data_IF_248143984151
#
_entry.id   IF_248143984151
#
_cell.length_a   1.000
_cell.length_b   1.000
_cell.length_c   1.000
_cell.angle_alpha   90.00
_cell.angle_beta   90.00
_cell.angle_gamma   90.00
#
_symmetry.space_group_name_H-M   'P 1'
#
loop_
_entity.id
_entity.type
_entity.pdbx_description
1 polymer ?
#
# COMPACT_ATOMS: atom_id res chain seq x y z
N UNK A 1 -18.17 -17.20 1.40
CA UNK A 1 -18.53 -16.54 -0.37
C UNK A 1 -17.37 -17.38 -1.19
N UNK A 2 -17.58 -17.77 -2.66
CA UNK A 2 -16.54 -18.72 -3.00
C UNK A 2 -15.55 -17.58 -3.95
N UNK A 3 -15.85 -15.96 -3.85
CA UNK A 3 -14.84 -15.09 -4.67
C UNK A 3 -14.53 -14.19 -3.53
N UNK A 4 -12.88 -14.08 -3.38
CA UNK A 4 -12.52 -12.94 -1.56
C UNK A 4 -13.24 -12.17 -2.01
N UNK A 5 -13.72 -11.45 -0.93
CA UNK A 5 -13.84 -9.84 -0.48
C UNK A 5 -12.53 -9.07 -0.92
N UNK A 6 -12.45 -7.69 -0.81
CA UNK A 6 -11.55 -6.81 -1.83
C UNK A 6 -10.28 -6.91 -0.83
N UNK A 7 -10.48 -6.77 0.59
CA UNK A 7 -9.09 -6.64 1.59
C UNK A 7 -8.97 -8.40 1.87
N UNK A 8 -9.49 -9.12 2.12
CA UNK A 8 -9.12 -10.41 1.91
C UNK A 8 -8.00 -10.58 0.86
N UNK A 9 -8.50 -10.56 -0.72
CA UNK A 9 -7.49 -10.84 -1.79
C UNK A 9 -6.51 -10.06 -2.01
N UNK A 10 -6.48 -8.90 -1.58
CA UNK A 10 -5.21 -7.96 -1.27
C UNK A 10 -4.16 -8.27 -0.32
N UNK A 11 -4.48 -8.91 0.72
CA UNK A 11 -3.46 -9.98 1.83
C UNK A 11 -3.42 -11.35 1.14
N UNK A 12 -3.90 -12.05 0.26
CA UNK A 12 -3.75 -13.03 -0.61
C UNK A 12 -2.97 -12.43 -1.35
N UNK A 13 -2.58 -11.60 -2.20
CA UNK A 13 -1.69 -10.97 -3.23
C UNK A 13 -0.30 -11.08 -2.22
N UNK A 14 -0.33 -10.18 -1.34
CA UNK A 14 0.78 -10.15 -0.41
C UNK A 14 1.35 -10.98 0.19
N UNK A 15 0.76 -12.26 0.35
CA UNK A 15 1.16 -13.59 0.98
C UNK A 15 1.95 -14.28 -0.10
N UNK A 16 1.41 -13.87 -1.18
CA UNK A 16 2.14 -14.96 -2.77
C UNK A 16 3.47 -14.02 -2.73
N UNK A 17 3.60 -12.94 -2.68
CA UNK A 17 4.65 -12.15 -2.94
C UNK A 17 5.35 -12.14 -1.58
N UNK A 18 4.81 -11.74 -0.96
CA UNK A 18 6.15 -11.40 0.46
C UNK A 18 6.50 -12.69 1.42
N UNK A 19 7.90 -13.15 1.55
CA UNK A 19 8.20 -14.47 2.21
C UNK A 19 9.23 -13.41 3.68
N UNK A 20 9.42 -14.28 4.50
CA UNK A 20 10.50 -14.05 5.81
C UNK A 20 11.64 -13.74 5.44
N UNK A 21 11.62 -12.39 6.16
CA UNK A 21 13.53 -11.58 5.46
C UNK A 21 13.15 -10.26 4.70
N UNK A 22 12.05 -10.48 3.79
CA UNK A 22 11.61 -9.39 2.99
C UNK A 22 11.57 -7.87 3.60
N UNK A 23 11.85 -6.85 2.69
CA UNK A 23 11.25 -5.72 2.62
C UNK A 23 9.48 -5.53 2.44
N UNK A 24 9.34 -4.98 2.95
CA UNK A 24 7.89 -4.18 2.46
C UNK A 24 7.02 -2.47 2.87
N UNK A 25 6.33 -1.98 2.08
CA UNK A 25 5.88 -0.74 2.18
C UNK A 25 4.04 -0.87 2.53
N UNK A 26 4.20 0.14 3.61
CA UNK A 26 2.54 0.40 4.03
C UNK A 26 2.68 1.92 3.73
N UNK A 27 2.46 2.48 2.53
CA UNK A 27 2.32 4.02 1.95
C UNK A 27 1.21 4.48 2.55
N UNK A 28 -0.25 4.21 3.03
CA UNK A 28 -1.06 4.68 4.44
C UNK A 28 -1.60 3.57 5.01
N UNK A 29 -0.51 4.19 6.08
CA UNK A 29 -0.44 3.47 7.76
C UNK A 29 -1.50 3.35 8.17
N UNK A 30 -2.29 4.59 8.48
CA UNK A 30 -3.89 5.08 8.99
C UNK A 30 -4.12 4.16 10.35
N UNK A 31 -4.58 3.14 10.89
CA UNK A 31 -4.90 2.65 11.85
C UNK A 31 -4.17 1.62 12.23
N UNK A 32 -2.90 1.08 11.32
CA UNK A 32 -2.20 0.23 11.38
C UNK A 32 -2.35 -1.36 11.19
N UNK A 33 -3.38 -1.81 10.60
CA UNK A 33 -3.55 -2.81 10.44
C UNK A 33 -3.18 -3.92 8.95
N UNK A 34 -2.37 -2.78 8.19
CA UNK A 34 -1.71 -3.23 7.06
C UNK A 34 -0.33 -3.28 7.63
N UNK A 35 0.02 -2.68 8.28
CA UNK A 35 1.30 -2.54 8.67
C UNK A 35 1.99 -3.66 9.93
N UNK A 36 1.04 -4.50 10.43
CA UNK A 36 1.05 -4.94 11.52
C UNK A 36 1.09 -6.63 10.80
N UNK A 37 0.03 -6.36 9.35
CA UNK A 37 0.15 -8.17 8.72
C UNK A 37 1.44 -7.86 7.93
N UNK A 38 2.39 -6.92 7.48
CA UNK A 38 2.95 -7.25 6.88
C UNK A 38 4.23 -7.29 7.72
N UNK A 39 4.20 -6.90 8.72
CA UNK A 39 5.42 -7.15 10.12
C UNK A 39 5.39 -8.78 10.38
N UNK A 40 4.08 -8.80 9.96
CA UNK A 40 3.96 -11.16 10.42
C UNK A 40 4.03 -11.49 9.27
N UNK A 41 4.04 -10.63 8.03
CA UNK A 41 4.59 -11.54 6.70
C UNK A 41 5.90 -11.74 6.76
N UNK A 42 7.05 -10.58 6.96
CA UNK A 42 8.45 -10.20 6.80
C UNK A 42 9.07 -10.85 7.54
N UNK A 43 8.55 -10.84 9.16
CA UNK A 43 9.15 -11.72 10.36
C UNK A 43 9.90 -10.73 10.82
N UNK A 44 11.05 -11.67 11.90
CA UNK A 44 11.95 -11.15 12.98
C UNK A 44 13.15 -9.95 11.83
N UNK A 45 13.80 -10.95 10.47
CA UNK A 45 14.66 -10.70 9.62
C UNK A 45 14.22 -9.51 8.61
N UNK A 46 12.42 -9.51 8.43
CA UNK A 46 12.64 -8.26 7.31
C UNK A 46 11.86 -6.72 8.10
N UNK A 47 11.69 -5.85 6.98
CA UNK A 47 11.21 -4.93 7.49
C UNK A 47 10.16 -4.00 6.92
N UNK A 48 9.04 -3.48 7.63
CA UNK A 48 8.07 -2.79 6.85
C UNK A 48 8.74 -1.17 7.26
N UNK A 49 7.98 0.17 5.94
CA UNK A 49 8.51 1.01 5.93
C UNK A 49 6.99 1.95 5.92
N UNK A 50 6.26 2.03 6.93
CA UNK A 50 5.24 2.61 7.35
C UNK A 50 4.87 4.44 6.80
N UNK A 51 3.98 4.66 6.29
CA UNK A 51 3.80 6.07 6.07
C UNK A 51 2.73 6.65 6.38
N UNK A 52 2.80 7.76 7.03
CA UNK A 52 1.39 8.56 7.01
C UNK A 52 1.55 10.30 7.13
N UNK A 53 0.68 11.17 6.98
CA UNK A 53 0.74 12.45 7.18
C UNK A 53 0.18 13.12 8.49
N UNK A 54 -0.84 11.89 8.99
CA UNK A 54 -1.53 12.24 9.93
C UNK A 54 -0.81 11.69 11.35
N UNK A 55 -0.51 12.62 12.77
CA UNK A 55 0.09 12.19 14.07
C UNK A 55 -0.59 10.61 14.37
N UNK A 56 -1.84 11.11 14.87
CA UNK A 56 -2.96 10.04 14.91
C UNK A 56 -2.33 8.68 14.46
N UNK A 57 -2.39 8.68 13.05
CA UNK A 57 -2.25 7.25 12.52
C UNK A 57 -0.86 6.80 13.21
N UNK A 58 0.23 7.38 13.13
CA UNK A 58 1.80 6.96 14.04
C UNK A 58 0.91 6.69 15.33
N UNK A 59 0.91 7.18 15.83
CA UNK A 59 0.79 7.14 17.48
C UNK A 59 -0.56 5.15 17.57
N UNK A 60 -1.27 5.50 16.83
CA UNK A 60 -2.30 4.16 16.78
C UNK A 60 -1.28 2.98 16.38
N UNK A 61 -0.42 3.23 15.47
CA UNK A 61 0.04 1.74 14.88
C UNK A 61 1.17 1.50 16.07
N UNK A 62 2.42 2.41 16.32
CA UNK A 62 3.46 2.81 17.24
C UNK A 62 2.84 1.65 18.18
N UNK A 63 1.38 2.23 18.69
CA UNK A 63 0.56 1.12 20.01
C UNK A 63 0.51 0.08 19.38
N UNK A 64 -0.21 -0.49 18.37
CA UNK A 64 -0.18 -1.27 18.08
C UNK A 64 1.01 -2.57 17.37
N UNK A 65 1.59 -1.89 16.78
CA UNK A 65 3.22 -2.71 16.81
C UNK A 65 4.17 -3.28 18.42
N UNK A 66 3.49 -2.29 19.45
CA UNK A 66 4.31 -2.47 20.47
C UNK A 66 3.49 -3.82 21.21
N UNK A 67 2.39 -3.62 21.42
CA UNK A 67 1.15 -5.08 21.62
C UNK A 67 1.55 -6.05 21.05
N UNK A 68 2.02 -6.05 19.81
CA UNK A 68 2.56 -7.18 19.04
C UNK A 68 4.06 -7.57 19.20
N UNK A 69 4.90 -6.79 19.74
CA UNK A 69 6.31 -6.73 19.69
C UNK A 69 6.95 -6.63 18.68
N UNK A 70 5.90 -6.14 17.65
CA UNK A 70 6.79 -6.01 16.30
C UNK A 70 7.50 -4.71 16.11
N UNK A 71 7.84 -3.63 17.06
CA UNK A 71 7.60 -2.78 17.02
C UNK A 71 9.11 -2.31 16.10
N UNK A 72 10.27 -3.12 16.31
CA UNK A 72 11.66 -2.72 16.09
C UNK A 72 12.01 -3.43 14.33
N UNK A 73 11.07 -4.12 13.80
CA UNK A 73 11.17 -4.28 12.59
C UNK A 73 10.18 -3.24 11.53
N UNK A 74 9.69 -2.03 12.14
CA UNK A 74 8.85 -1.00 11.41
C UNK A 74 9.22 0.21 11.65
N UNK A 75 9.35 0.98 10.65
CA UNK A 75 10.30 2.33 11.01
C UNK A 75 8.45 2.66 10.07
N UNK A 76 7.78 3.74 11.15
CA UNK A 76 6.91 4.77 11.30
C UNK A 76 7.19 6.02 10.30
N UNK A 77 7.02 6.76 9.51
CA UNK A 77 7.48 8.09 8.97
C UNK A 77 6.20 8.46 8.94
N UNK A 78 6.14 9.72 9.74
CA UNK A 78 5.36 10.88 9.55
C UNK A 78 5.86 12.25 8.29
N UNK A 79 5.23 11.27 7.06
CA UNK A 79 5.95 12.05 5.88
C UNK A 79 4.72 11.24 5.27
N UNK A 80 4.09 12.31 4.14
CA UNK A 80 3.83 11.57 2.75
C UNK A 80 4.16 10.41 1.94
N UNK A 81 3.72 9.38 1.77
CA UNK A 81 4.54 8.33 0.85
C UNK A 81 5.31 8.51 -0.76
N UNK A 82 4.77 9.83 -0.60
CA UNK A 82 5.70 10.51 -2.26
C UNK A 82 7.53 10.64 -2.07
N UNK A 83 7.13 10.89 -0.29
CA UNK A 83 9.16 11.20 -0.12
C UNK A 83 9.11 10.07 0.67
N UNK A 84 9.03 8.66 -0.02
CA UNK A 84 9.64 7.50 0.92
C UNK A 84 11.06 6.85 0.37
N UNK A 85 11.67 7.80 -0.90
CA UNK A 85 12.77 7.67 -1.29
C UNK A 85 13.87 8.32 -0.66
N UNK A 86 13.72 8.60 0.43
CA UNK A 86 14.70 9.92 1.65
C UNK A 86 14.64 8.84 2.97
N UNK A 87 13.35 7.73 3.31
CA UNK A 87 13.40 7.43 4.52
C UNK A 87 13.85 5.54 3.93
N UNK A 88 13.47 5.38 2.79
CA UNK A 88 14.08 4.02 2.63
C UNK A 88 15.33 3.79 2.47
N UNK A 89 16.60 2.74 3.47
CA UNK A 89 17.24 2.48 3.24
C UNK A 89 17.55 2.05 1.94
N UNK A 90 19.27 2.60 1.47
CA UNK A 90 19.35 2.35 0.08
C UNK A 90 19.93 0.72 0.14
N UNK A 91 20.28 0.11 0.95
CA UNK A 91 20.90 -0.91 0.85
C UNK A 91 19.30 -2.31 0.95
N UNK A 92 17.74 -1.80 1.01
CA UNK A 92 16.64 -2.26 0.96
C UNK A 92 16.60 -2.08 -0.60
N UNK A 93 17.18 -0.98 -1.49
CA UNK A 93 16.88 -1.22 -2.89
C UNK A 93 17.14 -2.59 -3.47
N UNK A 94 16.22 -2.83 -4.02
CA UNK A 94 15.82 -3.88 -5.32
C UNK A 94 15.47 -5.10 -4.15
N UNK A 95 15.00 -4.90 -3.24
CA UNK A 95 14.37 -5.99 -2.34
C UNK A 95 13.64 -5.88 -1.66
N UNK A 96 12.65 -4.74 -2.06
CA UNK A 96 11.33 -4.64 -1.91
C UNK A 96 10.20 -5.47 -2.40
N UNK A 97 9.29 -6.48 -1.81
CA UNK A 97 8.51 -7.53 -2.32
C UNK A 97 7.49 -7.23 -2.32
N UNK A 98 6.65 -6.62 -1.65
CA UNK A 98 5.38 -5.99 -1.85
C UNK A 98 5.19 -4.55 -1.12
N UNK A 99 4.58 -3.70 -1.49
CA UNK A 99 3.71 -2.56 -0.84
C UNK A 99 2.29 -2.92 -0.64
N UNK A 100 1.26 -1.91 -0.15
CA UNK A 100 0.50 -1.78 0.23
C UNK A 100 -0.35 -0.26 0.17
N UNK A 101 -1.14 0.57 -0.34
CA UNK A 101 -1.61 1.53 -0.36
C UNK A 101 -3.42 1.59 -0.21
N UNK A 102 -4.31 1.72 0.91
CA UNK A 102 -5.57 2.07 0.64
C UNK A 102 -6.10 3.43 0.64
N UNK A 103 -6.25 3.73 -0.64
CA UNK A 103 -6.29 5.34 -1.04
C UNK A 103 -8.25 5.74 -0.89
N UNK A 104 -7.66 6.81 -0.06
CA UNK A 104 -9.34 7.96 0.51
C UNK A 104 -8.76 8.50 1.43
N UNK A 105 -9.53 7.98 2.72
CA UNK A 105 -9.55 8.93 3.97
C UNK A 105 -9.27 8.13 5.09
N UNK A 106 -8.67 8.38 6.14
CA UNK A 106 -8.58 7.51 7.59
C UNK A 106 -9.85 7.28 7.94
N UNK A 107 -10.47 6.23 8.13
CA UNK A 107 -11.64 6.00 9.27
C UNK A 107 -11.56 6.21 10.32
N UNK A 108 -12.42 7.69 10.47
CA UNK A 108 -12.63 7.86 12.25
C UNK A 108 -11.72 9.40 12.13
N UNK A 109 -10.89 9.32 11.02
CA UNK A 109 -10.58 10.66 11.19
C UNK A 109 -10.66 12.06 10.08
N UNK A 110 -10.01 12.94 9.96
CA UNK A 110 -10.87 14.10 9.37
C UNK A 110 -10.93 13.66 7.50
N UNK A 111 -11.94 13.49 7.62
CA UNK A 111 -12.74 13.38 6.17
C UNK A 111 -11.93 14.33 4.85
N UNK A 112 -11.68 15.39 5.26
CA UNK A 112 -10.84 16.68 4.35
C UNK A 112 -9.26 16.13 3.58
N UNK A 113 -8.72 15.29 4.74
CA UNK A 113 -7.44 14.98 4.66
C UNK A 113 -7.57 13.22 3.56
N UNK A 114 -7.20 13.43 2.40
CA UNK A 114 -7.43 12.47 1.50
C UNK A 114 -6.24 11.59 0.55
N UNK A 115 -6.19 11.18 0.45
CA UNK A 115 -4.93 10.57 -0.68
C UNK A 115 -4.86 11.64 -2.24
N UNK A 116 -4.17 11.56 -2.84
CA UNK A 116 -4.32 12.23 -4.14
C UNK A 116 -3.33 11.58 -5.00
N UNK A 117 -3.94 11.21 -6.32
CA UNK A 117 -3.37 10.92 -7.44
C UNK A 117 -1.68 10.96 -7.66
N UNK A 118 -1.82 12.43 -7.62
CA UNK A 118 -0.31 12.32 -7.68
C UNK A 118 0.98 12.25 -6.97
N UNK A 119 0.71 12.09 -5.52
CA UNK A 119 1.50 11.52 -4.93
C UNK A 119 1.55 10.34 -4.27
N UNK A 120 0.37 9.73 -5.17
CA UNK A 120 0.39 8.28 -5.37
C UNK A 120 1.32 7.69 -6.19
N UNK A 121 1.21 8.63 -7.49
CA UNK A 121 1.93 8.15 -8.91
C UNK A 121 3.50 8.47 -8.40
N UNK A 122 3.74 9.20 -8.06
CA UNK A 122 5.05 9.82 -7.21
C UNK A 122 5.22 8.37 -6.36
N UNK A 123 5.12 7.98 -5.87
CA UNK A 123 5.55 6.71 -4.50
C UNK A 123 5.35 5.46 -5.83
N UNK A 124 4.35 5.58 -6.67
CA UNK A 124 4.37 3.88 -7.39
C UNK A 124 5.86 4.04 -8.36
N UNK A 125 6.58 5.40 -8.68
CA UNK A 125 7.37 5.25 -9.84
C UNK A 125 8.88 5.33 -8.84
N UNK A 126 8.67 5.73 -7.59
CA UNK A 126 10.13 5.24 -6.72
C UNK A 126 9.47 3.79 -6.47
N UNK A 127 8.86 3.22 -6.23
CA UNK A 127 8.59 1.68 -5.90
C UNK A 127 8.86 0.79 -7.14
N UNK A 128 8.83 1.29 -7.98
CA UNK A 128 9.81 0.47 -9.28
C UNK A 128 11.09 0.65 -9.73
N UNK A 129 11.86 1.52 -9.15
CA UNK A 129 13.28 1.64 -9.09
C UNK A 129 14.06 0.82 -7.74
N UNK A 130 12.81 0.92 -6.88
CA UNK A 130 13.18 -0.08 -5.23
C UNK A 130 12.75 -1.12 -5.26
N UNK A 131 11.94 -2.18 -5.69
CA UNK A 131 11.21 -2.89 -5.83
C UNK A 131 12.65 -4.41 -6.35
N UNK A 132 12.46 -5.45 -6.08
CA UNK A 132 12.89 -7.00 -6.81
C UNK A 132 11.95 -7.14 -7.73
N UNK A 133 12.57 -7.72 -8.81
CA UNK A 133 11.58 -8.29 -10.14
C UNK A 133 10.13 -9.31 -9.40
N UNK A 134 9.14 -9.13 -9.69
CA UNK A 134 7.89 -9.92 -9.31
C UNK A 134 7.30 -9.28 -7.89
N UNK A 135 7.90 -8.21 -7.53
CA UNK A 135 7.52 -7.55 -6.61
C UNK A 135 6.01 -6.84 -6.77
N UNK A 136 5.57 -6.41 -5.74
CA UNK A 136 3.74 -6.39 -6.06
C UNK A 136 3.26 -5.22 -5.23
N UNK A 137 2.82 -4.12 -6.57
CA UNK A 137 1.95 -3.09 -5.64
C UNK A 137 0.60 -3.06 -5.39
N UNK A 138 -0.11 -3.10 -4.20
CA UNK A 138 -1.44 -3.06 -4.21
C UNK A 138 -2.42 -2.23 -3.91
N UNK A 139 -2.99 -1.25 -4.38
CA UNK A 139 -3.51 -0.51 -4.30
C UNK A 139 -5.49 -0.53 -3.91
N UNK A 140 -6.15 -0.55 -3.40
CA UNK A 140 -7.13 -0.29 -2.68
C UNK A 140 -7.72 0.86 -2.38
N UNK A 141 -8.87 1.13 -4.26
CA UNK A 141 -9.27 2.43 -4.19
C UNK A 141 -10.65 2.75 -3.70
N UNK A 142 -10.84 3.77 -2.39
CA UNK A 142 -11.88 4.29 -2.19
C UNK A 142 -12.63 5.12 -2.93
N UNK A 143 -13.37 5.22 -3.75
CA UNK A 143 -14.05 6.24 -5.05
C UNK A 143 -15.39 6.72 -4.66
N UNK A 144 -15.98 6.35 -3.75
CA UNK A 144 -17.36 6.52 -3.01
C UNK A 144 -17.65 8.18 -2.44
N UNK A 145 -16.27 9.20 -2.85
CA UNK A 145 -16.70 10.38 -2.50
C UNK A 145 -15.94 11.32 -3.75
N UNK A 146 -16.22 12.47 -3.57
CA UNK A 146 -15.43 12.98 -5.49
C UNK A 146 -14.37 12.88 -5.46
N UNK A 147 -13.34 13.68 -4.81
CA UNK A 147 -12.34 13.36 -4.88
C UNK A 147 -11.83 12.21 -4.83
N UNK A 148 -12.06 10.80 -4.23
CA UNK A 148 -11.37 9.61 -4.22
C UNK A 148 -12.19 9.18 -6.04
N UNK A 149 -13.45 9.62 -6.57
CA UNK A 149 -13.18 9.65 -7.92
C UNK A 149 -12.12 10.27 -9.05
N UNK A 150 -11.87 11.38 -8.60
CA UNK A 150 -10.91 12.23 -9.38
C UNK A 150 -9.42 11.09 -9.39
N UNK A 151 -9.17 10.99 -8.09
CA UNK A 151 -7.95 10.13 -7.68
C UNK A 151 -8.03 8.91 -8.76
N UNK A 152 -9.35 7.71 -8.19
CA UNK A 152 -9.46 6.66 -9.02
C UNK A 152 -9.07 7.08 -10.69
N UNK A 153 -9.82 7.95 -11.32
CA UNK A 153 -9.67 8.24 -12.77
C UNK A 153 -8.23 8.33 -13.44
N UNK A 154 -7.75 9.52 -12.44
CA UNK A 154 -6.37 9.54 -13.09
C UNK A 154 -5.41 8.31 -12.50
N UNK A 155 -5.78 7.48 -11.62
CA UNK A 155 -4.75 6.08 -11.30
C UNK A 155 -5.19 5.17 -12.55
N UNK A 156 -6.29 4.98 -13.15
CA UNK A 156 -7.04 4.07 -13.88
C UNK A 156 -5.72 4.63 -15.00
N UNK A 157 -6.02 6.06 -15.14
CA UNK A 157 -5.35 6.30 -16.74
C UNK A 157 -4.03 5.77 -16.77
N UNK A 158 -3.07 6.42 -15.65
CA UNK A 158 -1.52 6.40 -15.27
C UNK A 158 -1.36 4.50 -15.48
N UNK A 159 -1.83 3.72 -14.88
CA UNK A 159 -1.50 2.27 -15.11
C UNK A 159 -1.78 1.59 -16.20
N UNK A 160 -2.76 1.95 -16.73
CA UNK A 160 -3.27 1.53 -18.13
C UNK A 160 -2.08 1.83 -19.35
N UNK A 161 -1.48 3.13 -18.86
CA UNK A 161 -0.46 3.17 -19.58
C UNK A 161 0.87 2.58 -19.37
N UNK A 162 1.13 2.12 -18.23
CA UNK A 162 2.43 0.79 -18.18
C UNK A 162 2.67 -0.06 -18.99
N UNK A 163 4.26 0.39 -19.42
CA UNK A 163 4.36 -0.74 -20.59
C UNK A 163 4.50 -2.41 -19.86
N UNK A 164 4.11 -3.09 -20.66
CA UNK A 164 3.48 -4.63 -20.50
C UNK A 164 4.97 -5.10 -20.20
N UNK A 165 6.00 -4.70 -20.42
CA UNK A 165 7.33 -5.13 -20.50
C UNK A 165 8.04 -4.69 -18.96
N UNK A 166 7.48 -3.77 -18.42
CA UNK A 166 7.72 -3.57 -17.06
C UNK A 166 6.68 -3.80 -15.59
N UNK A 167 5.40 -4.06 -16.33
CA UNK A 167 4.74 -4.43 -15.19
C UNK A 167 3.51 -5.41 -15.86
N UNK A 168 2.91 -6.01 -14.81
CA UNK A 168 1.51 -6.34 -14.89
C UNK A 168 0.99 -6.22 -14.26
N UNK A 169 -0.38 -5.40 -14.94
CA UNK A 169 -1.44 -4.95 -14.23
C UNK A 169 -2.44 -5.44 -14.17
N UNK A 170 -3.48 -5.62 -12.72
CA UNK A 170 -4.53 -6.44 -12.47
C UNK A 170 -5.75 -5.82 -11.90
N UNK A 171 -6.75 -5.64 -12.21
CA UNK A 171 -8.01 -5.49 -11.85
C UNK A 171 -8.65 -6.24 -11.04
N UNK A 172 -9.01 -5.96 -9.77
CA UNK A 172 -10.07 -7.59 -9.04
C UNK A 172 -10.95 -6.31 -8.73
N UNK A 173 -12.47 -6.26 -9.33
CA UNK A 173 -13.42 -5.82 -8.76
C UNK A 173 -14.89 -6.65 -8.95
N UNK A 174 -15.73 -5.85 -8.13
CA UNK A 174 -17.31 -6.59 -8.45
C UNK A 174 -18.30 -5.79 -8.95
N UNK A 175 -18.49 -6.16 -10.42
CA UNK A 175 -18.66 -5.45 -11.34
C UNK A 175 -20.55 -5.05 -10.95
N UNK A 176 -21.11 -6.00 -10.41
CA UNK A 176 -22.75 -5.61 -10.29
C UNK A 176 -23.46 -5.41 -8.60
N UNK A 177 -21.90 -4.52 -8.10
CA UNK A 177 -21.99 -4.00 -6.89
C UNK A 177 -23.02 -2.54 -6.84
N UNK A 178 -23.73 -1.98 -6.30
CA UNK A 178 -24.26 -0.86 -5.53
C UNK A 178 -23.46 -0.21 -4.86
N UNK A 179 -23.44 1.25 -4.57
CA UNK A 179 -22.65 1.84 -3.96
C UNK A 179 -21.31 2.02 -4.04
N UNK A 180 -20.55 1.76 -5.30
CA UNK A 180 -18.98 2.08 -5.45
C UNK A 180 -18.51 1.11 -4.47
N UNK A 181 -18.47 0.27 -3.88
CA UNK A 181 -17.29 -0.60 -3.67
C UNK A 181 -15.76 -0.24 -3.83
N UNK A 182 -14.90 -0.13 -3.11
CA UNK A 182 -14.10 -0.52 -3.68
C UNK A 182 -13.31 -1.41 -4.44
N UNK A 183 -12.19 -1.54 -4.61
CA UNK A 183 -11.90 -2.52 -6.10
C UNK A 183 -10.04 -2.23 -5.40
N UNK A 184 -9.68 -3.56 -6.42
CA UNK A 184 -8.21 -3.52 -6.25
C UNK A 184 -7.41 -3.04 -7.57
N UNK A 185 -6.19 -2.05 -8.07
CA UNK A 185 -5.02 -2.48 -8.74
C UNK A 185 -3.89 -2.92 -7.79
N UNK A 186 -3.89 -4.13 -9.07
CA UNK A 186 -2.64 -4.52 -8.44
C UNK A 186 -1.43 -4.65 -9.65
N UNK A 187 -0.09 -4.08 -9.58
CA UNK A 187 0.75 -3.85 -9.68
C UNK A 187 2.17 -4.76 -9.70
N UNK A 188 2.32 -5.90 -10.89
CA UNK A 188 3.62 -6.56 -10.30
C UNK A 188 4.64 -6.31 -11.55
N UNK A 189 5.88 -5.91 -11.09
CA UNK A 189 7.21 -5.25 -11.65
C UNK A 189 7.74 -6.60 -12.35
N UNK A 190 7.96 -6.27 -13.08
CA UNK A 190 8.72 -7.60 -14.25
C UNK A 190 10.10 -7.13 -14.40
#
# INVERSE_FOLDING_TARGET
MKLDRILPFAKLLLEKAVQPGDITVDGTMGNGFDTVFLAGLTGEKGHVYSFDIQEDAIQITAAKLKAESMHERCTLVHDGHEQMNKYISKEHFGNITGAIFNLGYLPGGDKSIVTQANTTISAIEQLFEMMAPEGIIILVIYHGHPEGATERDALLHYVQDLPQQKAHVLKYDFINQSNNPPFIVAIEKR
#
